data_IF_372145243384
#
_entry.id   IF_372145243384
#
_cell.length_a   1.000
_cell.length_b   1.000
_cell.length_c   1.000
_cell.angle_alpha   90.00
_cell.angle_beta   90.00
_cell.angle_gamma   90.00
#
_symmetry.space_group_name_H-M   'P 1'
#
loop_
_entity.id
_entity.type
_entity.pdbx_description
1 polymer ?
#
# COMPACT_ATOMS: atom_id res chain seq x y z
N UNK A 1 -19.15 -11.46 0.08
CA UNK A 1 -18.37 -10.51 -0.14
C UNK A 1 -16.99 -10.51 0.80
N UNK A 2 -15.92 -11.11 0.26
CA UNK A 2 -14.66 -11.25 1.84
C UNK A 2 -14.03 -9.79 1.45
N UNK A 3 -13.71 -9.31 0.36
CA UNK A 3 -12.45 -8.39 0.38
C UNK A 3 -12.98 -7.08 1.04
N UNK A 4 -14.17 -6.57 0.58
CA UNK A 4 -14.50 -5.39 1.16
C UNK A 4 -14.93 -5.49 2.93
N UNK A 5 -15.16 -6.69 3.44
CA UNK A 5 -15.23 -6.76 4.56
C UNK A 5 -13.94 -6.64 5.47
N UNK A 6 -12.79 -7.38 4.55
CA UNK A 6 -11.33 -6.63 5.08
C UNK A 6 -11.60 -5.21 5.26
N UNK A 7 -11.29 -4.39 3.95
CA UNK A 7 -11.07 -3.15 3.90
C UNK A 7 -11.63 -2.37 5.62
N UNK A 8 -12.93 -2.73 5.75
CA UNK A 8 -13.80 -1.99 6.34
C UNK A 8 -13.29 -2.70 8.01
N UNK A 9 -12.63 -3.94 8.35
CA UNK A 9 -12.53 -4.13 9.68
C UNK A 9 -11.02 -3.96 9.81
N UNK A 10 -10.20 -3.25 9.11
CA UNK A 10 -8.97 -3.18 9.05
C UNK A 10 -8.57 -1.85 8.64
N UNK A 11 -9.51 -0.66 9.26
CA UNK A 11 -9.40 0.87 8.86
C UNK A 11 -8.05 1.53 8.58
N UNK A 12 -7.26 1.15 9.41
CA UNK A 12 -5.84 1.87 9.33
C UNK A 12 -4.92 0.62 9.18
N UNK A 13 -4.74 -0.51 8.91
CA UNK A 13 -3.92 -1.06 8.13
C UNK A 13 -3.73 -1.10 6.73
N UNK A 14 -2.04 -0.94 6.63
CA UNK A 14 -2.26 -0.73 4.65
C UNK A 14 -2.63 -2.21 4.25
N UNK A 15 -2.82 -2.22 3.11
CA UNK A 15 -3.88 -3.15 2.27
C UNK A 15 -3.01 -3.00 1.27
N UNK A 16 -2.58 -4.09 0.34
CA UNK A 16 -1.82 -4.25 -0.85
C UNK A 16 -3.12 -5.05 -1.38
N UNK A 17 -3.60 -5.41 -2.35
CA UNK A 17 -3.87 -5.72 -3.30
C UNK A 17 -3.78 -6.74 -4.71
N UNK A 18 -3.54 -8.32 -4.56
CA UNK A 18 -3.19 -8.69 -5.85
C UNK A 18 -3.93 -9.48 -6.43
N UNK A 19 -4.45 -8.98 -7.88
CA UNK A 19 -5.86 -9.14 -8.13
C UNK A 19 -5.51 -9.88 -9.83
N UNK A 20 -6.61 -10.81 -9.98
CA UNK A 20 -6.74 -11.64 -11.59
C UNK A 20 -7.33 -10.78 -12.24
N UNK A 21 -6.89 -10.85 -13.52
CA UNK A 21 -7.59 -9.94 -14.65
C UNK A 21 -9.21 -9.58 -14.87
N UNK A 22 -10.00 -10.93 -14.48
CA UNK A 22 -11.20 -11.68 -14.83
C UNK A 22 -12.22 -11.00 -13.54
N UNK A 23 -11.05 -10.35 -12.76
CA UNK A 23 -11.91 -10.03 -10.65
C UNK A 23 -11.80 -9.03 -11.21
N UNK A 24 -10.77 -8.41 -11.57
CA UNK A 24 -10.38 -6.70 -11.22
C UNK A 24 -11.40 -5.67 -11.59
N UNK A 25 -12.20 -5.79 -12.81
CA UNK A 25 -13.11 -4.70 -13.43
C UNK A 25 -14.47 -4.95 -12.47
N UNK A 26 -14.87 -6.23 -11.88
CA UNK A 26 -16.08 -5.92 -10.68
C UNK A 26 -15.37 -5.71 -9.27
N UNK A 27 -14.04 -5.89 -8.93
CA UNK A 27 -13.51 -5.83 -7.65
C UNK A 27 -13.37 -4.03 -7.42
N UNK A 28 -12.17 -4.23 -8.31
CA UNK A 28 -11.49 -2.76 -8.15
C UNK A 28 -12.11 -1.80 -8.10
N UNK A 29 -13.83 -0.97 -8.86
CA UNK A 29 -13.97 0.15 -9.12
C UNK A 29 -14.92 -0.05 -7.21
N UNK A 30 -14.98 -0.78 -6.39
CA UNK A 30 -15.64 -0.79 -4.73
C UNK A 30 -15.06 -0.23 -4.06
N UNK A 31 -13.30 -0.93 -4.69
CA UNK A 31 -12.76 -0.95 -3.51
C UNK A 31 -11.59 0.39 -3.50
N UNK A 32 -11.41 1.26 -4.83
CA UNK A 32 -10.58 1.79 -4.88
C UNK A 32 -10.62 2.91 -3.76
N UNK A 33 -11.36 3.55 -3.41
CA UNK A 33 -11.84 5.43 -2.81
C UNK A 33 -11.40 4.58 -1.34
N UNK A 34 -10.86 3.32 -0.86
CA UNK A 34 -10.26 3.24 0.38
C UNK A 34 -8.91 3.74 1.29
N UNK A 35 -9.15 4.45 1.99
CA UNK A 35 -7.68 5.09 2.54
C UNK A 35 -6.96 4.19 2.29
N UNK A 36 -7.02 2.85 3.40
CA UNK A 36 -6.03 2.24 3.56
C UNK A 36 -5.40 1.13 2.61
N UNK A 37 -6.24 1.45 1.36
CA UNK A 37 -5.70 0.84 0.32
C UNK A 37 -4.57 1.32 -1.07
N UNK A 38 -3.47 0.66 -0.47
CA UNK A 38 -1.90 1.10 -0.77
C UNK A 38 -1.79 1.16 -2.34
N UNK A 39 -2.14 -0.21 -2.64
CA UNK A 39 -1.65 -0.45 -4.01
C UNK A 39 -2.38 -1.48 -4.95
N UNK A 40 -3.07 -2.09 -5.96
CA UNK A 40 -3.15 -2.89 -6.51
C UNK A 40 -2.36 -3.27 -7.41
N UNK A 41 -2.33 -4.44 -7.93
CA UNK A 41 -0.91 -5.57 -8.59
C UNK A 41 -2.32 -6.00 -9.37
N UNK A 42 -2.15 -5.57 -10.53
CA UNK A 42 -3.13 -6.58 -11.47
C UNK A 42 -2.75 -7.74 -12.29
N UNK A 43 -2.77 -9.24 -11.63
CA UNK A 43 -1.89 -9.93 -12.88
C UNK A 43 -3.02 -10.76 -14.02
N UNK A 44 -2.51 -10.49 -15.07
CA UNK A 44 -3.05 -11.25 -16.64
C UNK A 44 -2.61 -11.29 -17.38
N UNK A 45 -3.12 -12.13 -18.71
CA UNK A 45 -2.04 -12.90 -19.22
C UNK A 45 -2.13 -11.54 -20.61
N UNK A 46 -2.27 -10.45 -20.37
CA UNK A 46 -2.84 -9.17 -21.33
C UNK A 46 -2.65 -7.92 -21.00
N UNK A 47 -1.82 -6.97 -20.83
CA UNK A 47 -1.45 -5.97 -20.37
C UNK A 47 -2.30 -5.10 -21.02
N UNK A 48 -2.16 -5.03 -22.33
CA UNK A 48 -3.08 -4.16 -23.47
C UNK A 48 -4.46 -4.68 -23.30
N UNK A 49 -5.40 -5.28 -22.84
CA UNK A 49 -6.24 -5.71 -22.68
C UNK A 49 -6.89 -4.65 -21.25
N UNK A 50 -6.15 -4.55 -20.29
CA UNK A 50 -6.75 -3.99 -19.31
C UNK A 50 -6.21 -2.54 -18.80
N UNK A 51 -5.17 -2.14 -19.76
CA UNK A 51 -4.42 -0.69 -20.22
C UNK A 51 -5.61 0.14 -19.93
N UNK A 52 -5.95 0.43 -20.85
CA UNK A 52 -6.68 1.65 -21.27
C UNK A 52 -7.65 1.42 -19.86
N UNK A 53 -8.38 0.78 -19.21
CA UNK A 53 -9.33 0.48 -18.42
C UNK A 53 -8.74 1.10 -17.13
N UNK A 54 -7.75 -0.02 -17.11
CA UNK A 54 -6.54 0.44 -15.86
C UNK A 54 -5.61 2.19 -15.47
N UNK A 55 -6.13 3.17 -16.43
CA UNK A 55 -5.74 4.07 -16.81
C UNK A 55 -6.55 4.86 -15.90
N UNK A 56 -8.26 4.52 -15.45
CA UNK A 56 -8.96 5.65 -14.09
C UNK A 56 -8.26 4.86 -12.82
N UNK A 57 -7.29 3.85 -13.05
CA UNK A 57 -6.72 3.49 -11.73
C UNK A 57 -5.30 3.78 -11.34
N UNK A 58 -4.73 4.55 -11.92
CA UNK A 58 -3.30 4.91 -12.55
C UNK A 58 -2.41 5.00 -11.19
N UNK A 59 -3.24 5.73 -10.14
CA UNK A 59 -2.37 6.35 -9.23
C UNK A 59 -2.14 5.17 -8.05
N UNK A 60 -3.03 4.04 -7.83
CA UNK A 60 -2.90 2.99 -7.26
C UNK A 60 -2.82 1.74 -7.99
N UNK A 61 -3.01 1.69 -9.39
CA UNK A 61 -2.70 0.41 -10.18
C UNK A 61 -1.72 0.24 -11.04
N UNK A 62 -1.24 -1.16 -11.16
CA UNK A 62 0.18 -1.45 -11.32
C UNK A 62 -0.45 -2.78 -12.32
N UNK A 63 -0.17 -3.03 -13.73
CA UNK A 63 -0.78 -4.25 -14.56
C UNK A 63 0.61 -4.77 -15.08
N UNK A 64 0.45 -6.45 -14.49
CA UNK A 64 1.78 -7.08 -15.01
C UNK A 64 1.29 -8.28 -15.53
N UNK A 65 2.01 -9.05 -16.63
CA UNK A 65 2.12 -10.24 -17.43
C UNK A 65 3.01 -11.40 -17.40
N UNK A 66 3.94 -10.59 -16.49
CA UNK A 66 4.95 -11.64 -15.87
C UNK A 66 4.60 -11.58 -14.26
N UNK A 67 5.34 -12.85 -13.90
CA UNK A 67 4.44 -13.03 -12.35
C UNK A 67 5.86 -12.62 -11.98
N UNK A 68 6.88 -12.72 -12.24
CA UNK A 68 8.34 -12.41 -11.76
C UNK A 68 8.94 -10.93 -11.54
N UNK A 69 8.12 -10.02 -12.71
CA UNK A 69 8.24 -8.70 -12.25
C UNK A 69 7.03 -8.14 -11.27
N UNK A 70 5.91 -8.63 -11.17
CA UNK A 70 4.57 -8.49 -10.17
C UNK A 70 5.69 -8.54 -8.78
N UNK A 71 5.75 -10.04 -8.89
CA UNK A 71 6.71 -10.52 -7.38
C UNK A 71 8.29 -9.36 -6.64
N UNK A 72 8.54 -9.03 -7.79
CA UNK A 72 9.97 -7.77 -7.39
C UNK A 72 9.60 -6.56 -7.10
N UNK A 73 8.31 -6.35 -7.87
CA UNK A 73 7.98 -4.68 -7.87
C UNK A 73 7.09 -4.78 -6.53
N UNK A 74 6.17 -5.59 -5.93
CA UNK A 74 5.81 -5.91 -4.78
C UNK A 74 6.87 -5.83 -3.62
N UNK A 75 8.20 -6.31 -3.65
CA UNK A 75 8.93 -6.60 -2.60
C UNK A 75 9.28 -5.61 -2.77
N UNK A 76 9.79 -4.83 -3.78
CA UNK A 76 10.73 -3.53 -3.63
C UNK A 76 9.36 -2.07 -3.09
N UNK A 77 8.59 -2.27 -3.03
CA UNK A 77 7.00 -1.83 -2.45
C UNK A 77 7.06 -1.44 -1.14
N UNK A 78 7.44 -2.97 -0.79
CA UNK A 78 7.21 -3.31 0.28
C UNK A 78 8.33 -3.20 1.36
N UNK A 79 9.50 -3.18 0.69
CA UNK A 79 10.52 -2.63 1.33
C UNK A 79 10.77 -1.19 1.35
N UNK A 80 10.31 -0.50 0.57
CA UNK A 80 10.52 0.89 0.41
C UNK A 80 9.53 1.58 1.74
N UNK A 81 8.12 1.10 1.89
CA UNK A 81 7.48 1.56 2.57
C UNK A 81 7.66 1.31 4.20
N UNK A 82 8.84 0.12 4.50
CA UNK A 82 8.70 -0.34 5.74
C UNK A 82 10.07 0.49 6.65
N UNK A 83 11.26 0.95 5.33
CA UNK A 83 12.10 1.66 5.25
C UNK A 83 11.86 3.00 5.43
N UNK A 84 10.36 3.81 5.16
CA UNK A 84 10.02 4.81 5.38
C UNK A 84 9.57 4.80 7.01
N UNK A 85 8.96 3.83 7.05
CA UNK A 85 8.10 3.73 8.65
C UNK A 85 9.06 3.54 9.86
N UNK A 86 10.37 2.78 9.75
CA UNK A 86 11.58 2.51 10.71
C UNK A 86 12.14 3.97 10.59
N UNK A 87 12.07 4.60 9.43
CA UNK A 87 12.92 6.35 9.49
C UNK A 87 11.73 7.24 10.64
N UNK A 88 10.74 6.94 9.84
CA UNK A 88 9.48 7.72 11.20
C UNK A 88 9.61 7.53 12.59
N UNK A 89 9.84 6.31 13.01
CA UNK A 89 10.07 5.79 14.17
C UNK A 89 10.94 6.19 14.80
N UNK A 90 12.20 6.25 14.20
CA UNK A 90 13.62 6.34 14.64
C UNK A 90 13.79 8.00 14.88
N UNK A 91 13.37 8.81 13.95
CA UNK A 91 12.68 10.33 14.12
C UNK A 91 11.70 10.56 15.31
N UNK A 92 10.63 10.07 15.76
CA UNK A 92 9.90 10.13 17.27
C UNK A 92 10.82 9.88 17.99
N UNK A 93 11.31 8.90 17.83
CA UNK A 93 12.11 8.59 19.11
C UNK A 93 13.34 9.47 19.68
N UNK A 94 13.73 10.09 18.94
CA UNK A 94 14.64 10.82 18.95
C UNK A 94 14.13 12.25 19.21
N UNK A 95 13.40 12.69 19.08
CA UNK A 95 12.67 13.94 19.31
C UNK A 95 11.66 13.57 20.86
N UNK A 96 11.21 12.45 21.33
CA UNK A 96 10.86 12.16 22.75
C UNK A 96 12.08 12.31 23.60
N UNK A 97 13.30 10.98 23.20
CA UNK A 97 14.56 11.77 24.04
C UNK A 97 15.18 12.79 24.24
N UNK A 98 14.66 13.95 23.23
CA UNK A 98 14.83 15.57 23.25
C UNK A 98 14.27 15.81 24.09
N UNK A 99 12.69 15.87 23.91
CA UNK A 99 12.02 16.31 25.29
C UNK A 99 12.57 16.02 26.85
N UNK A 100 12.50 14.66 26.55
CA UNK A 100 12.66 13.87 28.01
C UNK A 100 14.16 14.83 28.87
N UNK A 101 15.09 15.22 28.15
CA UNK A 101 16.12 15.95 28.52
C UNK A 101 16.18 17.21 28.93
N UNK A 102 15.10 17.65 27.98
CA UNK A 102 14.75 19.44 28.05
C UNK A 102 14.13 19.21 29.57
N UNK A 103 12.85 18.50 30.13
CA UNK A 103 12.29 18.42 31.44
C UNK A 103 12.68 17.80 31.94
N UNK A 104 14.03 17.18 32.26
CA UNK A 104 15.16 16.97 33.17
C UNK A 104 15.59 18.45 33.60
N UNK A 105 16.18 18.92 32.39
CA UNK A 105 17.06 20.09 33.00
C UNK A 105 15.95 21.14 33.66
N UNK A 106 14.85 21.45 33.13
CA UNK A 106 13.99 22.89 33.58
C UNK A 106 13.69 22.18 35.16
N UNK A 107 13.80 20.98 35.76
CA UNK A 107 13.35 20.82 37.09
C UNK A 107 14.16 20.22 37.83
N UNK A 108 15.76 20.85 37.74
CA UNK A 108 17.05 20.90 38.71
C UNK A 108 17.34 22.24 38.29
#
# INVERSE_FOLDING_TARGET
MVVFSTFQSHPNDPIYLIISGSLAKEVVPIIYEFSNLVQIFLFCGSVSAYSEWGMDYCDKMMIFDHGDDLLERLWNDLQNKLREYATLCLKRAEEYKQRALQYKKSCG
#
